data_IF_202603868614
#
_entry.id   IF_202603868614
#
_cell.length_a   1.000
_cell.length_b   1.000
_cell.length_c   1.000
_cell.angle_alpha   90.00
_cell.angle_beta   90.00
_cell.angle_gamma   90.00
#
_symmetry.space_group_name_H-M   'P 1'
#
loop_
_entity.id
_entity.type
_entity.pdbx_description
1 polymer ?
#
# COMPACT_ATOMS: atom_id res chain seq x y z
N UNK A 1 7.40 11.02 -60.90
CA UNK A 1 6.54 11.48 -59.60
C UNK A 1 5.45 10.17 -59.54
N UNK A 2 4.52 9.73 -60.57
CA UNK A 2 3.50 9.15 -60.98
C UNK A 2 3.05 7.51 -60.10
N UNK A 3 4.48 6.89 -59.70
CA UNK A 3 5.00 5.80 -59.25
C UNK A 3 4.50 5.32 -57.68
N UNK A 4 4.91 6.58 -57.34
CA UNK A 4 5.24 6.91 -55.53
C UNK A 4 3.75 6.89 -55.23
N UNK A 5 2.82 7.50 -55.61
CA UNK A 5 1.18 7.74 -55.30
C UNK A 5 0.77 6.74 -55.66
N UNK A 6 1.01 6.18 -56.78
CA UNK A 6 0.18 4.56 -57.12
C UNK A 6 0.43 3.51 -56.07
N UNK A 7 1.38 3.49 -55.48
CA UNK A 7 1.74 3.14 -54.56
C UNK A 7 1.27 3.12 -53.13
N UNK A 8 1.22 4.32 -52.48
CA UNK A 8 0.63 4.86 -51.30
C UNK A 8 -1.17 5.16 -51.55
N UNK A 9 -1.98 4.67 -52.68
CA UNK A 9 -3.37 4.45 -53.05
C UNK A 9 -3.52 3.27 -53.09
N UNK A 10 -2.72 2.06 -53.35
CA UNK A 10 -2.91 1.05 -53.17
C UNK A 10 -2.42 0.57 -51.36
N UNK A 11 -1.23 1.04 -51.03
CA UNK A 11 -1.26 0.75 -49.40
C UNK A 11 -2.13 1.39 -48.56
N UNK A 12 -3.17 2.28 -48.95
CA UNK A 12 -4.11 2.66 -48.43
C UNK A 12 -5.41 2.22 -48.24
N UNK A 13 -5.76 1.71 -49.46
CA UNK A 13 -6.72 0.61 -49.78
C UNK A 13 -6.32 -0.59 -48.63
N UNK A 14 -5.00 -1.26 -48.53
CA UNK A 14 -4.88 -2.56 -47.87
C UNK A 14 -4.59 -2.27 -46.41
N UNK A 15 -4.16 -1.07 -45.83
CA UNK A 15 -4.68 -0.71 -45.05
C UNK A 15 -6.50 -0.23 -44.30
N UNK A 16 -7.24 0.34 -45.13
CA UNK A 16 -8.29 0.28 -45.02
C UNK A 16 -9.19 -1.10 -44.69
N UNK A 17 -8.64 -1.93 -45.56
CA UNK A 17 -9.00 -3.36 -45.92
C UNK A 17 -8.91 -4.20 -44.83
N UNK A 18 -7.67 -4.24 -44.04
CA UNK A 18 -7.33 -4.88 -42.86
C UNK A 18 -8.09 -3.89 -41.17
N UNK A 19 -8.18 -2.55 -41.25
CA UNK A 19 -8.90 -2.15 -40.28
C UNK A 19 -10.61 -2.62 -40.16
N UNK A 20 -11.00 -2.92 -41.33
CA UNK A 20 -12.12 -3.14 -41.55
C UNK A 20 -12.45 -4.28 -41.16
N UNK A 21 -11.53 -5.61 -41.70
CA UNK A 21 -11.35 -6.99 -40.57
C UNK A 21 -11.16 -6.77 -39.11
N UNK A 22 -9.98 -6.15 -39.10
CA UNK A 22 -9.54 -5.45 -37.51
C UNK A 22 -11.09 -5.50 -36.41
N UNK A 23 -11.62 -4.66 -37.36
CA UNK A 23 -12.76 -4.14 -36.54
C UNK A 23 -13.94 -4.91 -36.26
N UNK A 24 -14.16 -5.86 -37.59
CA UNK A 24 -15.51 -6.91 -37.36
C UNK A 24 -14.60 -7.87 -36.68
N UNK A 25 -13.80 -7.92 -36.76
CA UNK A 25 -13.21 -9.17 -35.11
C UNK A 25 -13.06 -8.69 -33.93
N UNK A 26 -12.92 -7.38 -33.94
CA UNK A 26 -13.13 -6.80 -32.04
C UNK A 26 -14.85 -6.33 -32.09
N UNK A 27 -15.77 -6.51 -33.23
CA UNK A 27 -16.93 -6.38 -33.12
C UNK A 27 -17.59 -7.59 -32.39
N UNK A 28 -17.09 -8.79 -32.99
CA UNK A 28 -17.51 -10.03 -32.84
C UNK A 28 -17.15 -10.42 -31.26
N UNK A 29 -15.70 -10.58 -30.82
CA UNK A 29 -14.63 -10.88 -30.17
C UNK A 29 -14.58 -9.37 -29.20
N UNK A 30 -15.22 -8.58 -28.23
CA UNK A 30 -14.98 -7.34 -27.47
C UNK A 30 -14.09 -7.97 -26.86
N UNK A 31 -13.33 -6.83 -26.59
CA UNK A 31 -12.19 -7.29 -25.45
C UNK A 31 -12.49 -7.27 -23.87
N UNK A 32 -12.95 -8.29 -23.02
CA UNK A 32 -13.36 -8.10 -21.46
C UNK A 32 -12.94 -6.86 -21.35
N UNK A 33 -13.52 -5.79 -20.81
CA UNK A 33 -12.29 -4.65 -20.12
C UNK A 33 -12.11 -5.33 -18.29
N UNK A 34 -10.91 -5.27 -17.98
CA UNK A 34 -10.49 -5.81 -16.72
C UNK A 34 -11.46 -5.22 -15.78
N UNK A 35 -11.21 -6.76 -14.90
CA UNK A 35 -12.45 -6.68 -13.64
C UNK A 35 -12.47 -4.80 -12.97
N UNK A 36 -11.37 -4.57 -12.58
CA UNK A 36 -10.82 -3.03 -11.88
C UNK A 36 -10.13 -2.07 -13.20
N UNK A 37 -10.88 -1.14 -13.77
CA UNK A 37 -10.14 -0.74 -14.84
C UNK A 37 -9.70 0.60 -14.19
N UNK A 38 -8.88 1.58 -14.05
CA UNK A 38 -8.10 2.87 -13.89
C UNK A 38 -8.73 4.04 -14.36
N UNK A 39 -9.67 3.79 -15.79
CA UNK A 39 -10.51 4.83 -15.96
C UNK A 39 -12.10 4.91 -14.64
N UNK A 40 -11.87 4.32 -14.02
CA UNK A 40 -13.04 4.29 -12.63
C UNK A 40 -12.86 4.36 -11.71
N UNK A 41 -11.40 4.55 -11.89
CA UNK A 41 -10.66 4.32 -10.09
C UNK A 41 -10.28 5.69 -9.29
N UNK A 42 -10.09 6.67 -10.23
CA UNK A 42 -10.22 8.04 -9.88
C UNK A 42 -11.34 8.54 -8.99
N UNK A 43 -12.23 7.44 -8.67
CA UNK A 43 -13.83 8.14 -7.99
C UNK A 43 -13.15 8.59 -6.68
N UNK A 44 -13.68 9.36 -6.56
CA UNK A 44 -13.96 9.54 -5.11
C UNK A 44 -14.36 8.79 -4.04
N UNK A 45 -14.73 7.75 -4.07
CA UNK A 45 -14.69 6.69 -3.54
C UNK A 45 -13.61 5.82 -3.17
N UNK A 46 -12.38 5.61 -4.15
CA UNK A 46 -11.12 5.17 -3.51
C UNK A 46 -10.54 6.10 -2.56
N UNK A 47 -10.22 7.76 -2.93
CA UNK A 47 -9.76 8.16 -2.22
C UNK A 47 -10.39 8.85 -0.77
N UNK A 48 -11.28 8.15 -0.81
CA UNK A 48 -12.20 8.53 0.48
C UNK A 48 -11.94 7.63 1.52
N UNK A 49 -11.35 6.00 0.99
CA UNK A 49 -10.97 4.80 1.29
C UNK A 49 -9.89 5.06 1.84
N UNK A 50 -8.69 5.36 1.15
CA UNK A 50 -7.61 6.38 1.68
C UNK A 50 -7.68 6.90 2.81
N UNK A 51 -8.27 8.15 2.65
CA UNK A 51 -8.52 8.86 3.92
C UNK A 51 -9.01 8.81 4.96
N UNK A 52 -9.97 7.76 4.62
CA UNK A 52 -10.91 6.78 6.12
C UNK A 52 -9.20 6.06 6.60
N UNK A 53 -8.64 5.56 5.80
CA UNK A 53 -7.67 4.34 6.27
C UNK A 53 -6.62 5.25 7.01
N UNK A 54 -5.81 6.79 6.37
CA UNK A 54 -5.07 7.27 7.28
C UNK A 54 -5.49 7.72 8.40
N UNK A 55 -6.92 8.08 8.29
CA UNK A 55 -7.73 8.73 10.01
C UNK A 55 -7.18 7.28 10.85
N UNK A 56 -7.97 6.05 10.60
CA UNK A 56 -7.27 5.04 11.36
C UNK A 56 -6.53 4.25 11.71
N UNK A 57 -5.31 5.09 11.02
CA UNK A 57 -3.49 4.25 10.93
C UNK A 57 -3.38 5.18 12.27
N UNK A 58 -3.75 6.35 11.67
CA UNK A 58 -2.91 7.90 13.17
C UNK A 58 -3.61 7.62 14.38
N UNK A 59 -4.89 6.98 14.46
CA UNK A 59 -5.60 6.66 15.56
C UNK A 59 -5.23 6.02 16.32
N UNK A 60 -4.48 4.58 15.60
CA UNK A 60 -3.40 3.51 16.03
C UNK A 60 -2.31 3.78 16.08
N UNK A 61 -1.61 4.89 15.91
CA UNK A 61 -0.37 5.30 16.18
C UNK A 61 -0.66 6.28 17.66
N UNK A 62 -1.64 7.15 17.58
CA UNK A 62 -1.52 7.71 18.89
C UNK A 62 -2.01 6.98 20.07
N UNK A 63 -3.01 6.02 19.55
CA UNK A 63 -3.60 5.16 21.23
C UNK A 63 -2.24 4.25 21.17
N UNK A 64 -1.47 3.78 20.24
CA UNK A 64 -0.05 2.94 20.71
C UNK A 64 0.84 3.76 21.36
N UNK A 65 1.28 5.55 20.89
CA UNK A 65 2.23 6.43 21.44
C UNK A 65 1.36 6.64 23.01
N UNK A 66 0.41 6.86 23.24
CA UNK A 66 -0.70 7.05 24.53
C UNK A 66 -0.84 5.91 25.28
N UNK A 67 -0.67 4.40 25.41
CA UNK A 67 -0.77 3.43 26.12
C UNK A 67 -0.71 3.40 27.40
N UNK A 68 0.20 4.52 27.44
CA UNK A 68 0.71 4.51 29.49
C UNK A 68 -0.54 5.32 30.10
N UNK A 69 -1.26 6.31 28.89
CA UNK A 69 -1.99 7.50 29.97
C UNK A 69 -3.55 6.91 29.64
N UNK A 70 -3.76 6.32 28.79
CA UNK A 70 -5.48 5.14 29.10
C UNK A 70 -5.59 4.54 27.78
N UNK A 71 -6.46 3.76 27.81
CA UNK A 71 -6.77 3.38 26.61
C UNK A 71 -7.46 4.26 25.18
N UNK A 72 -8.11 5.17 25.99
CA UNK A 72 -8.76 5.87 25.00
C UNK A 72 -8.42 7.34 25.12
N UNK A 73 -7.09 7.47 25.44
CA UNK A 73 -6.36 8.85 25.41
C UNK A 73 -5.81 9.18 23.91
N UNK A 74 -6.00 8.03 22.85
CA UNK A 74 -5.42 8.32 21.49
C UNK A 74 -6.76 8.74 21.25
N UNK A 75 -8.12 8.26 21.33
CA UNK A 75 -9.43 8.76 20.69
C UNK A 75 -9.78 9.87 21.27
N UNK A 76 -8.92 10.31 22.14
CA UNK A 76 -9.00 12.13 23.12
C UNK A 76 -8.12 12.44 22.99
N UNK A 77 -6.97 12.31 21.83
CA UNK A 77 -5.90 13.72 21.69
C UNK A 77 -6.90 14.23 20.25
N UNK A 78 -7.52 13.90 19.14
CA UNK A 78 -8.70 14.31 18.30
C UNK A 78 -8.88 15.11 18.73
N UNK A 79 -9.84 15.40 19.71
CA UNK A 79 -10.46 16.31 20.13
C UNK A 79 -9.86 17.45 21.05
N UNK A 80 -8.44 17.26 21.64
CA UNK A 80 -7.54 18.24 22.65
C UNK A 80 -6.91 18.54 21.77
N UNK A 81 -6.50 18.14 20.74
CA UNK A 81 -5.32 18.67 19.53
C UNK A 81 -5.54 17.93 18.04
N UNK A 82 -7.09 19.01 17.00
CA UNK A 82 -7.73 18.28 16.02
C UNK A 82 -6.65 18.92 14.67
N UNK A 83 -5.99 19.66 14.97
CA UNK A 83 -4.72 20.41 13.98
C UNK A 83 -3.51 19.66 13.96
N UNK A 84 -3.03 19.31 15.06
CA UNK A 84 -1.85 18.04 15.33
C UNK A 84 -2.33 17.00 14.22
N UNK A 85 -3.54 16.16 14.90
CA UNK A 85 -3.94 14.70 14.54
C UNK A 85 -4.00 15.47 12.88
N UNK A 86 -4.92 16.26 12.17
CA UNK A 86 -4.75 16.59 10.95
C UNK A 86 -3.75 16.74 10.06
N UNK A 87 -2.44 17.14 10.57
CA UNK A 87 -1.26 17.14 10.22
C UNK A 87 -0.84 15.69 10.11
N UNK A 88 -0.68 15.31 11.38
CA UNK A 88 -0.38 13.59 10.93
C UNK A 88 -1.24 12.97 10.13
N UNK A 89 -2.24 12.83 10.22
CA UNK A 89 -3.68 12.40 9.31
C UNK A 89 -3.23 12.37 7.63
N UNK A 90 -2.71 13.85 7.80
CA UNK A 90 -2.27 14.08 6.06
C UNK A 90 -1.04 13.77 5.06
N UNK A 91 -0.13 13.51 6.28
CA UNK A 91 1.30 12.82 6.37
C UNK A 91 0.76 11.29 5.90
N UNK A 92 0.40 10.69 6.61
CA UNK A 92 -0.03 9.30 6.72
C UNK A 92 -0.89 9.11 5.32
N UNK A 93 -1.93 9.74 4.94
CA UNK A 93 -2.84 10.23 3.86
C UNK A 93 -1.90 10.01 2.32
N UNK A 94 -0.79 11.44 2.33
CA UNK A 94 -0.43 11.13 1.33
C UNK A 94 0.87 10.37 0.93
N UNK A 95 1.40 9.64 2.21
CA UNK A 95 1.94 8.28 1.88
C UNK A 95 1.30 7.14 1.21
N UNK A 96 0.65 7.06 1.49
CA UNK A 96 -1.32 5.96 1.00
C UNK A 96 -1.58 6.77 -0.52
N UNK A 97 -1.59 7.49 -0.53
CA UNK A 97 -1.86 7.89 -1.96
C UNK A 97 -0.55 7.58 -3.14
N UNK A 98 0.82 7.22 -2.63
CA UNK A 98 1.48 6.82 -3.22
C UNK A 98 1.46 5.69 -3.88
N UNK A 99 0.77 4.50 -3.08
CA UNK A 99 -0.16 3.16 -3.40
C UNK A 99 -0.96 3.17 -4.77
N UNK A 100 -1.20 4.35 -5.47
CA UNK A 100 -2.08 4.24 -6.35
C UNK A 100 -1.09 4.20 -7.98
N UNK A 101 0.27 4.47 -7.44
CA UNK A 101 1.18 4.64 -8.63
C UNK A 101 1.66 3.29 -9.62
N UNK A 102 1.42 2.02 -8.40
CA UNK A 102 1.69 0.83 -8.46
C UNK A 102 0.20 -0.02 -9.33
N UNK A 103 0.94 -1.14 -9.94
CA UNK A 103 0.33 -1.98 -10.84
C UNK A 103 -0.83 -2.95 -9.92
N UNK A 104 0.01 -2.64 -8.74
CA UNK A 104 -0.93 -3.70 -7.38
C UNK A 104 -1.40 -3.03 -6.31
N UNK A 105 -2.39 -2.06 -6.72
CA UNK A 105 -2.72 -1.06 -5.39
C UNK A 105 -2.85 -1.25 -4.08
N UNK A 106 -3.55 -2.17 -4.11
CA UNK A 106 -3.67 -3.06 -2.96
C UNK A 106 -2.68 -3.38 -1.89
N UNK A 107 -1.74 -4.57 -2.39
CA UNK A 107 -0.29 -4.85 -2.03
C UNK A 107 0.45 -3.69 -2.02
N UNK A 108 0.77 -2.36 -2.28
CA UNK A 108 1.21 -1.33 -2.05
C UNK A 108 0.95 -0.56 -0.89
N UNK A 109 -0.71 -0.90 -0.94
CA UNK A 109 -1.37 -0.28 -0.13
C UNK A 109 -0.95 -1.04 1.67
N UNK A 110 -1.12 -2.16 1.16
CA UNK A 110 -0.90 -3.19 2.77
C UNK A 110 0.66 -2.85 2.79
N UNK A 111 1.61 -2.82 2.41
CA UNK A 111 3.29 -2.52 2.24
C UNK A 111 2.96 -1.23 3.43
N UNK A 112 2.49 -0.03 2.99
CA UNK A 112 2.24 1.13 3.56
C UNK A 112 2.07 1.69 4.78
N UNK A 113 1.27 0.84 5.08
CA UNK A 113 0.40 0.49 6.40
C UNK A 113 0.99 -0.65 7.03
N UNK A 114 1.73 -1.62 7.12
CA UNK A 114 2.30 -2.48 7.71
C UNK A 114 3.70 -1.43 8.16
N UNK A 115 4.25 -0.81 7.33
CA UNK A 115 5.40 0.14 7.49
C UNK A 115 4.88 1.00 9.07
N UNK A 116 3.94 1.76 8.64
CA UNK A 116 3.17 2.76 9.57
C UNK A 116 2.87 2.46 10.95
N UNK A 117 2.56 0.54 10.58
CA UNK A 117 1.83 0.34 11.55
C UNK A 117 3.31 -0.54 12.66
N UNK A 118 4.49 -0.74 12.44
CA UNK A 118 5.60 -1.40 12.86
C UNK A 118 6.11 0.11 13.48
N UNK A 119 5.92 1.03 12.57
CA UNK A 119 6.96 2.44 13.31
C UNK A 119 6.07 2.93 14.16
N UNK A 120 4.52 2.84 14.74
CA UNK A 120 3.98 3.29 15.68
C UNK A 120 3.73 2.49 17.09
N UNK A 121 3.98 1.24 16.73
CA UNK A 121 4.13 -0.04 17.74
C UNK A 121 5.57 0.38 18.33
N UNK A 122 6.33 0.20 17.62
CA UNK A 122 7.91 0.63 17.84
C UNK A 122 8.34 1.90 18.83
N UNK A 123 7.38 2.98 18.08
CA UNK A 123 7.70 4.38 18.55
C UNK A 123 7.01 3.76 20.48
N UNK A 124 5.33 3.39 20.29
CA UNK A 124 4.47 3.14 21.22
C UNK A 124 5.18 2.33 22.38
N UNK A 125 5.88 1.11 22.30
CA UNK A 125 6.74 0.12 23.28
C UNK A 125 8.01 0.85 23.70
N UNK A 126 8.74 2.21 22.30
CA UNK A 126 9.93 2.15 23.45
C UNK A 126 9.24 3.69 24.00
N UNK A 127 8.25 4.09 23.81
CA UNK A 127 7.83 5.27 24.83
C UNK A 127 7.58 4.74 25.96
N UNK A 128 6.85 3.30 26.22
CA UNK A 128 6.62 2.82 27.64
C UNK A 128 7.76 2.37 28.17
N UNK A 129 9.09 2.89 27.98
CA UNK A 129 10.36 2.08 28.73
C UNK A 129 11.13 3.28 28.79
N UNK A 130 10.94 4.30 27.87
CA UNK A 130 12.21 5.39 28.03
C UNK A 130 11.44 6.64 27.44
N UNK A 131 11.62 8.23 27.69
CA UNK A 131 10.69 9.20 27.65
C UNK A 131 11.06 9.97 26.18
N UNK A 132 12.28 9.24 25.49
CA UNK A 132 12.83 9.56 24.10
C UNK A 132 11.58 8.43 22.97
N UNK A 133 11.41 9.43 21.96
CA UNK A 133 11.17 8.56 20.56
C UNK A 133 12.10 8.11 20.01
N UNK A 134 11.70 6.78 19.12
CA UNK A 134 12.46 6.17 18.23
C UNK A 134 13.49 6.90 17.49
N UNK A 135 14.27 6.42 17.54
CA UNK A 135 15.66 7.10 17.26
C UNK A 135 17.13 6.25 15.57
N UNK A 136 17.89 7.04 15.21
CA UNK A 136 18.71 6.29 14.69
C UNK A 136 19.34 5.00 15.41
N UNK A 137 19.55 5.13 16.67
CA UNK A 137 20.59 4.26 17.66
C UNK A 137 19.77 3.51 18.15
N UNK A 138 18.67 3.37 17.86
CA UNK A 138 17.66 2.17 18.24
C UNK A 138 17.80 1.16 17.42
N UNK A 139 18.08 1.83 15.75
CA UNK A 139 18.18 0.83 14.33
C UNK A 139 19.75 0.23 14.74
N UNK A 140 20.39 0.62 15.01
CA UNK A 140 21.72 0.52 15.22
C UNK A 140 22.12 -0.71 16.47
N UNK A 141 21.17 -0.04 17.78
CA UNK A 141 21.48 -1.82 18.46
C UNK A 141 20.45 -2.79 18.19
N UNK A 142 19.85 -2.59 16.95
CA UNK A 142 18.56 -4.07 16.98
C UNK A 142 19.24 -5.03 16.98
N UNK A 143 20.70 -5.71 16.03
CA UNK A 143 21.46 -6.48 16.05
C UNK A 143 22.14 -7.52 17.21
N UNK A 144 22.13 -6.23 18.41
CA UNK A 144 22.38 -6.72 19.60
C UNK A 144 21.06 -6.85 20.42
N UNK A 145 20.09 -6.83 19.85
CA UNK A 145 18.61 -6.85 20.34
C UNK A 145 18.17 -8.42 19.95
N UNK A 146 18.73 -8.70 19.12
CA UNK A 146 18.36 -10.22 18.44
C UNK A 146 19.75 -10.74 19.39
N UNK A 147 20.39 -10.61 19.47
CA UNK A 147 21.78 -11.68 20.57
C UNK A 147 20.84 -12.19 21.71
N UNK A 148 20.04 -10.65 22.40
CA UNK A 148 19.54 -10.95 23.93
C UNK A 148 18.42 -11.99 23.36
N UNK A 149 17.52 -11.87 22.75
CA UNK A 149 16.49 -13.04 22.30
C UNK A 149 16.64 -14.40 22.71
N UNK A 150 17.82 -15.00 22.69
CA UNK A 150 18.59 -15.97 23.05
C UNK A 150 19.03 -16.27 24.44
N UNK A 151 18.81 -15.49 25.31
CA UNK A 151 19.42 -14.86 26.41
C UNK A 151 17.92 -15.33 27.17
N UNK A 152 17.28 -14.51 26.51
CA UNK A 152 16.06 -14.17 28.09
C UNK A 152 14.65 -14.86 27.33
N UNK A 153 14.68 -15.87 25.89
CA UNK A 153 13.22 -16.40 25.50
C UNK A 153 13.84 -17.91 25.55
N UNK A 154 13.23 -18.86 25.60
CA UNK A 154 13.39 -19.86 25.17
C UNK A 154 13.29 -20.82 23.61
N UNK A 155 13.88 -21.37 23.28
CA UNK A 155 14.08 -21.97 22.08
C UNK A 155 12.80 -22.19 21.46
N UNK A 156 11.30 -23.08 22.90
CA UNK A 156 10.29 -22.81 22.32
C UNK A 156 9.52 -21.92 21.85
N UNK A 157 9.90 -20.26 22.85
CA UNK A 157 9.59 -19.07 22.38
C UNK A 157 9.86 -18.06 21.16
N UNK A 158 10.86 -18.65 20.81
CA UNK A 158 11.74 -17.70 20.01
C UNK A 158 11.27 -18.50 18.46
N UNK A 159 11.05 -20.15 18.41
CA UNK A 159 10.57 -20.94 17.25
C UNK A 159 9.41 -20.81 17.13
N UNK A 160 8.01 -20.18 18.39
CA UNK A 160 7.27 -19.98 18.03
C UNK A 160 7.06 -18.37 17.57
N UNK A 161 7.62 -17.64 18.00
CA UNK A 161 7.56 -16.27 17.28
C UNK A 161 8.36 -16.45 15.92
N UNK A 162 9.41 -17.47 15.25
CA UNK A 162 9.44 -17.12 14.14
C UNK A 162 8.33 -17.83 13.44
N UNK A 163 7.94 -18.76 13.54
CA UNK A 163 6.91 -19.44 13.04
C UNK A 163 5.68 -18.07 12.63
N UNK A 164 5.40 -17.69 13.62
CA UNK A 164 4.24 -16.64 13.21
C UNK A 164 4.89 -15.60 12.40
N UNK A 165 5.84 -14.83 12.10
CA UNK A 165 6.64 -14.50 11.53
C UNK A 165 6.34 -14.87 9.83
N UNK A 166 6.41 -16.43 9.45
CA UNK A 166 6.98 -16.93 8.44
C UNK A 166 5.58 -16.86 7.74
N UNK A 167 4.87 -17.89 8.85
CA UNK A 167 3.16 -17.64 8.17
C UNK A 167 2.39 -16.06 7.85
N UNK A 168 3.06 -14.91 8.70
CA UNK A 168 2.53 -13.73 8.25
C UNK A 168 3.07 -13.65 7.09
N UNK A 169 4.22 -13.62 6.47
CA UNK A 169 4.90 -13.56 5.58
C UNK A 169 4.75 -14.81 4.23
N UNK A 170 3.97 -16.05 4.47
CA UNK A 170 3.31 -16.73 3.72
C UNK A 170 1.95 -16.05 2.89
N UNK A 171 1.04 -15.53 3.79
CA UNK A 171 -0.16 -14.57 4.04
C UNK A 171 -0.25 -13.59 2.88
N UNK A 172 1.44 -12.30 3.69
CA UNK A 172 1.53 -11.45 2.11
C UNK A 172 1.59 -12.27 0.92
N UNK A 173 2.50 -13.18 0.72
CA UNK A 173 2.80 -13.11 -0.70
C UNK A 173 1.90 -14.23 -1.17
N UNK A 174 0.47 -14.94 -0.59
CA UNK A 174 -0.44 -15.35 -0.93
C UNK A 174 -1.68 -14.23 -1.43
N UNK A 175 -1.59 -12.74 -0.78
CA UNK A 175 -2.20 -11.51 -1.07
C UNK A 175 -1.45 -11.29 -2.24
N UNK A 176 -0.40 -11.00 -2.22
CA UNK A 176 0.45 -10.46 -3.62
C UNK A 176 0.20 -11.27 -4.87
N UNK A 177 -0.03 -13.01 -4.79
CA UNK A 177 0.01 -13.66 -6.08
C UNK A 177 -1.82 -13.34 -6.18
N UNK A 178 -2.93 -13.39 -5.40
CA UNK A 178 -4.11 -13.00 -5.59
C UNK A 178 -4.82 -11.63 -5.60
N UNK A 179 -3.79 -10.93 -5.86
CA UNK A 179 -4.16 -9.15 -5.48
C UNK A 179 -4.07 -8.85 -7.13
N UNK A 180 -5.58 -8.33 -7.62
CA UNK A 180 -5.74 -7.77 -8.86
C UNK A 180 -4.63 -6.93 -9.63
N UNK A 181 -4.21 -7.14 -10.72
CA UNK A 181 -4.09 -6.30 -11.71
C UNK A 181 -4.93 -5.41 -12.00
N UNK A 182 -4.39 -4.11 -11.80
CA UNK A 182 -5.06 -2.69 -12.44
C UNK A 182 -4.46 -2.99 -14.23
N UNK A 183 -4.99 -2.68 -14.69
CA UNK A 183 -4.71 -2.45 -16.20
C UNK A 183 -5.45 -1.08 -16.66
N UNK A 184 -4.61 -0.50 -17.91
CA UNK A 184 -4.28 0.81 -18.18
C UNK A 184 -3.88 2.12 -17.56
N UNK A 185 -2.42 1.55 -17.63
CA UNK A 185 -1.51 2.98 -17.17
C UNK A 185 -1.33 2.74 -18.69
N UNK A 186 -2.41 3.97 -19.08
CA UNK A 186 -2.11 4.65 -20.56
C UNK A 186 -0.64 5.89 -20.36
#
# INVERSE_FOLDING_TARGET
MKVKNFCRGVLSKIKGGAHKVHDKYRAKFPKKVPKLNDGKLHDRKFVLKLAIASILMNLYIETFARITSGVFDGVMFLFKHPIIFLYNCLIIFTTMCLALMFRKRGFAFLILCTIWGILGTVNGVILLKRMTPFTLYDLQNTKDGFSLLTTYYSKAQITLGAAIIGVALLIVVLYYINCYKWTNLN
#
